data_IF_826715402135
#
_entry.id   IF_826715402135
#
_cell.length_a   1.000
_cell.length_b   1.000
_cell.length_c   1.000
_cell.angle_alpha   90.00
_cell.angle_beta   90.00
_cell.angle_gamma   90.00
#
_symmetry.space_group_name_H-M   'P 1'
#
loop_
_entity.id
_entity.type
_entity.pdbx_description
1 polymer ?
#
# COMPACT_ATOMS: atom_id res chain seq x y z
N UNK A 1 12.49 -8.91 23.39
CA UNK A 1 11.20 -8.31 22.83
C UNK A 1 9.89 -9.13 22.68
N UNK A 2 9.22 -8.97 23.19
CA UNK A 2 7.87 -9.76 23.72
C UNK A 2 7.19 -10.43 22.24
N UNK A 3 7.06 -11.59 21.82
CA UNK A 3 6.33 -11.84 20.31
C UNK A 3 5.02 -11.64 20.30
N UNK A 4 3.95 -11.37 21.27
CA UNK A 4 3.31 -11.32 21.84
C UNK A 4 2.48 -9.77 21.21
N UNK A 5 4.00 -8.91 21.80
CA UNK A 5 3.96 -7.48 21.53
C UNK A 5 3.94 -7.30 19.99
N UNK A 6 4.92 -8.31 19.36
CA UNK A 6 5.33 -7.55 17.99
C UNK A 6 3.66 -8.16 17.05
N UNK A 7 3.37 -9.35 17.36
CA UNK A 7 2.01 -9.70 17.03
C UNK A 7 1.27 -8.74 16.96
N UNK A 8 0.49 -7.86 18.05
CA UNK A 8 -0.51 -7.34 18.61
C UNK A 8 -0.22 -5.52 17.35
N UNK A 9 1.33 -5.27 17.51
CA UNK A 9 1.71 -4.20 16.83
C UNK A 9 1.86 -4.09 14.93
N UNK A 10 1.89 -5.69 14.74
CA UNK A 10 1.83 -6.27 13.09
C UNK A 10 -0.15 -6.31 12.84
N UNK A 11 -0.50 -6.91 14.25
CA UNK A 11 -1.79 -6.68 13.60
C UNK A 11 -2.68 -5.52 13.46
N UNK A 12 -2.00 -4.19 14.26
CA UNK A 12 -2.83 -2.94 14.56
C UNK A 12 -1.92 -2.17 12.97
N UNK A 13 -0.85 -2.08 12.80
CA UNK A 13 -0.28 -1.99 11.41
C UNK A 13 -0.91 -2.90 9.87
N UNK A 14 -1.46 -3.61 10.12
CA UNK A 14 -2.16 -4.80 9.09
C UNK A 14 -0.98 -5.33 8.29
N UNK A 15 -0.11 -5.68 8.38
CA UNK A 15 1.11 -5.96 8.32
C UNK A 15 1.29 -7.59 8.62
N UNK A 16 0.52 -8.65 9.09
CA UNK A 16 0.35 -9.98 9.19
C UNK A 16 0.35 -10.34 7.96
N UNK A 17 1.38 -11.74 7.86
CA UNK A 17 1.70 -12.23 6.68
C UNK A 17 0.22 -12.88 6.12
N UNK A 18 0.01 -13.22 5.22
CA UNK A 18 -1.57 -13.44 4.84
C UNK A 18 -1.95 -15.28 5.01
N UNK A 19 -0.07 -15.81 4.93
CA UNK A 19 -0.15 -16.95 5.00
C UNK A 19 0.82 -17.35 5.84
N UNK A 20 0.69 -17.01 7.10
CA UNK A 20 2.17 -17.32 7.76
C UNK A 20 2.95 -19.04 8.39
N UNK A 21 1.79 -19.61 8.37
CA UNK A 21 1.67 -21.19 8.13
C UNK A 21 2.50 -22.01 7.05
N UNK A 22 2.76 -20.89 5.79
CA UNK A 22 3.16 -21.89 4.40
C UNK A 22 4.69 -21.11 4.18
N UNK A 23 5.18 -20.35 5.30
CA UNK A 23 6.40 -20.04 5.54
C UNK A 23 7.39 -21.26 6.25
N UNK A 24 8.33 -21.86 4.70
CA UNK A 24 8.73 -22.74 5.11
C UNK A 24 11.00 -22.42 5.42
N UNK A 25 10.63 -21.52 5.02
CA UNK A 25 12.22 -21.08 5.06
C UNK A 25 13.09 -20.94 6.28
N UNK A 26 14.24 -21.66 6.85
CA UNK A 26 14.85 -22.04 7.20
C UNK A 26 14.95 -20.78 8.67
N UNK A 27 15.45 -19.87 8.21
CA UNK A 27 15.31 -18.40 9.19
C UNK A 27 13.92 -18.14 9.89
N UNK A 28 12.96 -18.68 9.44
CA UNK A 28 11.30 -18.38 10.28
C UNK A 28 10.98 -20.14 10.83
N UNK A 29 11.71 -20.95 10.35
CA UNK A 29 11.34 -21.87 11.32
C UNK A 29 12.17 -22.46 12.25
N UNK A 30 12.96 -21.94 12.54
CA UNK A 30 14.04 -21.45 14.05
C UNK A 30 13.47 -21.26 15.25
N UNK A 31 13.54 -21.75 16.11
CA UNK A 31 12.99 -21.33 17.79
C UNK A 31 13.85 -19.67 17.73
N UNK A 32 14.30 -18.89 17.05
CA UNK A 32 14.73 -17.32 16.89
C UNK A 32 13.92 -16.65 17.24
N UNK A 33 13.19 -16.06 18.38
CA UNK A 33 12.53 -14.95 18.27
C UNK A 33 12.54 -13.73 17.38
N UNK A 34 13.31 -13.65 16.51
CA UNK A 34 13.76 -12.06 15.75
C UNK A 34 13.17 -12.62 14.58
N UNK A 35 13.45 -13.63 13.87
CA UNK A 35 12.72 -13.73 12.83
C UNK A 35 11.50 -14.34 12.96
N UNK A 36 10.06 -13.59 12.59
CA UNK A 36 8.90 -13.90 13.00
C UNK A 36 7.75 -14.25 11.30
N UNK A 37 7.35 -15.35 10.80
CA UNK A 37 6.94 -16.08 9.84
C UNK A 37 5.75 -14.98 9.80
N UNK A 38 5.09 -14.39 10.61
CA UNK A 38 3.74 -13.46 10.62
C UNK A 38 3.96 -12.25 9.93
N UNK A 39 5.57 -11.61 10.29
CA UNK A 39 6.10 -10.21 10.05
C UNK A 39 6.18 -10.22 8.45
N UNK A 40 5.00 -10.20 7.74
CA UNK A 40 4.60 -9.56 6.35
C UNK A 40 6.12 -8.98 5.67
N UNK A 41 6.62 -7.94 6.08
CA UNK A 41 7.43 -7.15 6.03
C UNK A 41 8.91 -7.88 5.99
N UNK A 42 9.26 -8.10 6.83
CA UNK A 42 10.24 -9.01 7.21
C UNK A 42 10.22 -10.12 6.17
N UNK A 43 9.32 -11.24 6.46
CA UNK A 43 9.44 -12.31 4.99
C UNK A 43 9.57 -11.94 3.60
N UNK A 44 9.03 -10.75 3.23
CA UNK A 44 9.20 -10.13 2.14
C UNK A 44 10.73 -9.79 1.67
N UNK A 45 11.26 -8.98 2.86
CA UNK A 45 12.74 -8.67 2.67
C UNK A 45 13.57 -10.29 2.46
N UNK A 46 13.76 -11.45 3.45
CA UNK A 46 14.40 -12.37 3.36
C UNK A 46 13.93 -13.33 1.92
N UNK A 47 12.81 -13.28 1.52
CA UNK A 47 12.57 -13.87 0.55
C UNK A 47 13.47 -13.14 -0.85
N UNK A 48 13.35 -11.89 -0.75
CA UNK A 48 13.75 -10.86 -2.00
C UNK A 48 15.86 -11.08 -1.98
N UNK A 49 16.23 -11.11 -0.37
CA UNK A 49 17.55 -11.15 0.04
C UNK A 49 18.31 -12.59 -0.28
N UNK A 50 16.84 -13.99 -0.57
CA UNK A 50 17.13 -15.48 -0.49
C UNK A 50 17.53 -15.26 -2.08
N UNK A 51 16.80 -14.86 -2.86
CA UNK A 51 17.16 -14.59 -4.33
C UNK A 51 18.65 -13.71 -4.54
N UNK A 52 18.81 -12.34 -4.02
CA UNK A 52 19.60 -11.35 -4.50
C UNK A 52 20.88 -11.67 -4.06
N UNK A 53 20.94 -12.16 -2.87
CA UNK A 53 22.42 -12.74 -1.99
C UNK A 53 22.41 -14.03 -2.40
N UNK A 54 21.96 -15.26 -1.81
CA UNK A 54 21.84 -16.42 -1.69
C UNK A 54 22.08 -17.36 -2.97
N UNK A 55 21.36 -16.53 -3.62
CA UNK A 55 21.61 -17.07 -5.19
C UNK A 55 20.05 -18.49 -5.19
N UNK A 56 19.26 -18.28 -4.65
CA UNK A 56 18.11 -19.11 -4.85
C UNK A 56 17.40 -18.64 -6.06
N UNK A 57 16.52 -19.89 -6.65
CA UNK A 57 15.93 -19.77 -7.27
C UNK A 57 14.35 -18.62 -7.33
N UNK A 58 13.51 -17.81 -8.45
CA UNK A 58 12.79 -17.46 -7.73
C UNK A 58 11.39 -18.19 -7.19
N UNK A 59 11.41 -19.29 -7.78
CA UNK A 59 10.35 -20.16 -7.72
C UNK A 59 10.68 -20.18 -6.05
N UNK A 60 11.88 -21.41 -6.03
CA UNK A 60 12.11 -21.76 -4.76
C UNK A 60 11.87 -20.57 -3.81
N UNK A 61 12.25 -19.42 -3.28
CA UNK A 61 12.42 -18.39 -2.88
C UNK A 61 11.31 -18.07 -2.58
N UNK A 62 10.41 -17.61 -3.36
CA UNK A 62 8.56 -17.53 -3.41
C UNK A 62 7.92 -18.40 -2.75
N UNK A 63 8.02 -19.50 -3.07
CA UNK A 63 7.33 -21.01 -1.94
C UNK A 63 7.84 -20.79 -0.91
N UNK A 64 8.69 -21.04 -0.06
CA UNK A 64 9.55 -20.97 0.75
C UNK A 64 9.10 -19.79 1.97
N UNK A 65 8.74 -18.45 1.57
CA UNK A 65 8.29 -17.87 1.57
C UNK A 65 7.12 -16.99 1.90
N UNK A 66 5.86 -18.37 1.59
CA UNK A 66 4.77 -18.37 1.32
C UNK A 66 3.94 -17.48 0.11
N UNK A 67 4.82 -16.95 -0.37
CA UNK A 67 4.20 -16.01 -2.12
C UNK A 67 4.33 -17.30 -3.10
N UNK A 68 3.69 -16.41 -3.90
CA UNK A 68 3.44 -16.92 -5.44
C UNK A 68 5.19 -16.67 -6.10
N UNK A 69 5.20 -17.04 -7.75
CA UNK A 69 6.29 -16.10 -8.45
C UNK A 69 5.22 -15.03 -8.57
N UNK A 70 4.06 -14.66 -8.90
CA UNK A 70 3.83 -13.58 -9.58
C UNK A 70 3.85 -12.34 -8.38
N UNK A 71 3.73 -12.77 -7.21
CA UNK A 71 3.60 -11.87 -5.62
C UNK A 71 5.10 -11.46 -5.53
N UNK A 72 5.90 -12.51 -5.88
CA UNK A 72 7.70 -12.07 -5.96
C UNK A 72 7.82 -11.27 -6.68
N UNK A 73 7.72 -11.03 -7.90
CA UNK A 73 7.78 -9.84 -8.96
C UNK A 73 7.57 -8.44 -8.33
N UNK A 74 6.29 -8.72 -7.91
CA UNK A 74 5.32 -7.11 -7.25
C UNK A 74 5.94 -6.39 -6.34
N UNK A 75 6.82 -7.79 -5.77
CA UNK A 75 7.58 -7.23 -4.21
C UNK A 75 8.84 -7.05 -4.42
N UNK A 76 9.29 -7.29 -5.76
CA UNK A 76 10.87 -7.14 -6.50
C UNK A 76 10.44 -5.80 -6.84
N UNK A 77 9.33 -5.56 -7.68
CA UNK A 77 9.30 -4.14 -8.08
C UNK A 77 8.87 -3.35 -7.30
N UNK A 78 8.34 -3.42 -6.75
CA UNK A 78 8.15 -2.20 -5.04
C UNK A 78 9.43 -1.96 -4.12
N UNK A 79 9.70 -2.85 -3.98
CA UNK A 79 11.16 -2.60 -3.55
C UNK A 79 12.42 -1.82 -4.29
N UNK A 80 12.38 -2.13 -5.88
CA UNK A 80 13.39 -1.54 -6.39
C UNK A 80 12.97 0.35 -6.84
N UNK A 81 11.54 0.28 -6.48
CA UNK A 81 11.25 1.77 -6.93
C UNK A 81 11.62 2.64 -5.41
N UNK A 82 11.20 1.99 -4.21
CA UNK A 82 10.63 2.42 -2.93
C UNK A 82 11.46 1.53 -1.81
N UNK A 83 12.81 0.70 -2.10
CA UNK A 83 13.70 0.34 -1.25
C UNK A 83 12.57 -0.34 -0.18
N UNK A 84 13.24 0.04 1.31
CA UNK A 84 12.05 -0.71 2.19
C UNK A 84 11.01 -0.70 2.59
N UNK A 85 10.27 0.76 2.27
CA UNK A 85 8.96 1.47 1.87
C UNK A 85 7.95 0.40 1.18
N UNK A 86 8.51 0.16 0.39
CA UNK A 86 8.53 -0.92 -0.93
C UNK A 86 7.36 -2.06 -0.78
N UNK A 87 8.02 -2.61 1.11
CA UNK A 87 7.52 -3.64 1.15
C UNK A 87 6.48 -3.73 2.60
N UNK A 88 6.12 -2.12 2.87
CA UNK A 88 4.70 -1.81 3.22
C UNK A 88 3.58 -2.01 2.18
N UNK A 89 2.52 -2.58 2.79
CA UNK A 89 1.48 -2.95 1.78
C UNK A 89 0.94 -1.25 1.80
N UNK A 90 0.40 -0.41 0.32
CA UNK A 90 -0.38 0.22 0.09
C UNK A 90 -1.80 0.12 1.13
N UNK A 91 -2.11 1.34 1.34
CA UNK A 91 -4.01 1.26 1.52
C UNK A 91 -4.25 0.78 0.58
N UNK A 92 -5.23 -0.21 0.62
CA UNK A 92 -6.60 -0.73 0.06
C UNK A 92 -7.38 0.56 -0.11
N UNK A 93 -7.61 0.75 -1.79
CA UNK A 93 -9.05 1.85 -1.58
C UNK A 93 -8.03 2.75 -2.82
N UNK A 94 -9.46 3.77 -3.18
CA UNK A 94 -9.14 4.73 -4.14
C UNK A 94 -8.36 5.35 -3.82
N UNK A 95 -7.02 5.54 -4.58
CA UNK A 95 -5.83 6.64 -4.24
C UNK A 95 -6.76 8.12 -4.55
N UNK A 96 -7.79 9.07 -3.94
CA UNK A 96 -8.56 9.98 -4.10
C UNK A 96 -9.61 10.23 -5.10
N UNK A 97 -10.10 11.57 -5.46
CA UNK A 97 -10.98 11.34 -6.60
C UNK A 97 -10.63 11.24 -7.56
N UNK A 98 -10.91 10.63 -8.70
CA UNK A 98 -10.45 10.49 -10.14
C UNK A 98 -11.03 11.46 -10.87
N UNK A 99 -11.94 12.63 -10.56
CA UNK A 99 -12.09 13.54 -11.31
C UNK A 99 -11.98 14.75 -10.90
N UNK A 100 -11.07 14.89 -9.88
CA UNK A 100 -10.55 15.90 -9.30
C UNK A 100 -8.96 16.09 -9.69
N UNK A 101 -8.44 16.71 -11.09
CA UNK A 101 -7.21 16.63 -11.11
C UNK A 101 -6.85 18.17 -10.72
N UNK A 102 -5.69 18.48 -10.27
CA UNK A 102 -4.18 19.09 -9.36
C UNK A 102 -5.58 20.89 -9.67
N UNK A 103 -5.49 21.41 -10.84
CA UNK A 103 -6.07 22.29 -11.80
C UNK A 103 -7.85 22.19 -11.44
N UNK A 104 -8.42 21.47 -11.44
CA UNK A 104 -9.81 21.70 -10.79
C UNK A 104 -9.94 21.67 -9.00
N UNK A 105 -8.67 20.88 -8.36
CA UNK A 105 -8.91 20.96 -6.41
C UNK A 105 -8.08 22.76 -6.09
N UNK A 106 -7.43 23.10 -7.14
CA UNK A 106 -7.47 24.48 -7.09
C UNK A 106 -8.56 25.68 -7.34
N UNK A 107 -8.62 25.13 -8.37
CA UNK A 107 -9.93 26.43 -8.76
C UNK A 107 -11.01 26.57 -7.27
N UNK A 108 -11.24 25.12 -6.60
CA UNK A 108 -12.81 24.49 -6.07
C UNK A 108 -11.75 25.07 -4.75
N UNK A 109 -10.25 25.21 -4.03
CA UNK A 109 -10.14 26.30 -3.31
C UNK A 109 -10.32 26.97 -2.92
N UNK A 110 -9.70 28.13 -4.53
CA UNK A 110 -9.55 29.59 -4.33
C UNK A 110 -10.97 30.16 -4.69
N UNK A 111 -11.95 29.08 -4.57
CA UNK A 111 -13.63 29.84 -5.11
C UNK A 111 -13.93 30.77 -4.00
N UNK A 112 -14.57 31.45 -4.39
CA UNK A 112 -15.48 32.76 -2.87
C UNK A 112 -16.57 31.90 -2.18
N UNK A 113 -16.20 32.36 -0.34
CA UNK A 113 -16.69 31.40 -0.25
C UNK A 113 -18.26 31.64 -0.07
N UNK A 114 -18.86 32.32 -0.62
CA UNK A 114 -20.47 32.67 -1.25
C UNK A 114 -21.16 31.55 -1.92
N UNK A 115 -20.67 31.04 -2.68
CA UNK A 115 -20.98 30.30 -3.31
C UNK A 115 -20.91 28.52 -3.22
N UNK A 116 -22.44 28.15 -3.84
CA UNK A 116 -22.76 26.75 -3.16
C UNK A 116 -22.20 25.99 -4.31
N UNK A 117 -22.59 24.41 -3.52
CA UNK A 117 -21.52 23.35 -4.07
C UNK A 117 -22.00 23.12 -6.04
N UNK A 118 -23.26 23.62 -6.06
CA UNK A 118 -23.95 23.23 -7.12
C UNK A 118 -23.72 24.39 -8.44
N UNK A 119 -23.44 25.33 -7.80
CA UNK A 119 -22.57 26.83 -8.59
C UNK A 119 -21.25 26.25 -9.77
N UNK A 120 -21.01 25.57 -8.18
CA UNK A 120 -19.21 25.16 -8.54
C UNK A 120 -19.14 23.90 -9.47
N UNK A 121 -19.88 22.84 -9.58
CA UNK A 121 -20.16 21.74 -10.16
C UNK A 121 -20.27 22.17 -11.57
N UNK A 122 -21.16 23.26 -12.04
CA UNK A 122 -21.57 23.51 -12.88
C UNK A 122 -20.19 24.31 -13.67
N UNK A 123 -19.43 25.06 -12.78
CA UNK A 123 -18.29 25.84 -13.27
C UNK A 123 -17.30 24.76 -13.56
N UNK A 124 -17.07 23.85 -12.76
CA UNK A 124 -16.38 22.77 -13.11
C UNK A 124 -16.33 22.03 -14.03
N UNK A 125 -17.86 21.47 -14.84
CA UNK A 125 -18.30 21.26 -15.96
C UNK A 125 -18.12 22.17 -17.13
N UNK A 126 -18.17 23.75 -17.20
CA UNK A 126 -18.47 24.51 -18.05
C UNK A 126 -17.08 24.73 -18.47
N UNK A 127 -15.53 24.62 -17.49
CA UNK A 127 -14.48 25.11 -17.75
C UNK A 127 -13.49 23.70 -17.95
N UNK A 128 -13.78 22.28 -17.33
CA UNK A 128 -13.14 21.10 -17.27
C UNK A 128 -13.46 20.28 -18.25
N UNK A 129 -14.57 20.37 -18.32
CA UNK A 129 -15.94 19.52 -18.55
C UNK A 129 -16.08 18.26 -18.03
N UNK A 130 -15.63 18.00 -16.85
CA UNK A 130 -15.79 17.02 -15.83
C UNK A 130 -17.35 17.21 -15.15
N UNK A 131 -17.94 16.36 -14.70
CA UNK A 131 -19.60 16.35 -14.16
C UNK A 131 -19.00 16.28 -12.57
N UNK A 132 -19.35 16.63 -11.55
CA UNK A 132 -19.26 16.89 -10.32
C UNK A 132 -20.64 16.76 -9.74
N UNK A 133 -20.73 16.22 -8.33
CA UNK A 133 -21.86 16.09 -7.66
C UNK A 133 -21.50 17.26 -6.90
N UNK A 134 -22.48 17.69 -6.61
CA UNK A 134 -22.33 18.99 -5.29
C UNK A 134 -21.84 18.46 -4.10
N UNK A 135 -21.82 17.66 -3.39
CA UNK A 135 -21.15 17.53 -2.48
C UNK A 135 -19.92 17.04 -2.40
N UNK A 136 -19.40 16.54 -3.70
CA UNK A 136 -17.64 16.51 -4.24
C UNK A 136 -17.22 17.96 -4.18
N UNK A 137 -17.62 18.63 -4.64
CA UNK A 137 -17.31 19.91 -4.93
C UNK A 137 -17.10 20.34 -3.68
N UNK A 138 -18.28 20.72 -2.79
CA UNK A 138 -18.45 21.09 -1.51
C UNK A 138 -17.45 20.61 -0.58
N UNK A 139 -16.86 19.14 -0.22
CA UNK A 139 -15.57 18.40 0.20
C UNK A 139 -14.27 18.76 -0.93
N UNK A 140 -14.10 19.11 -1.50
CA UNK A 140 -12.51 19.48 -2.90
C UNK A 140 -12.42 21.08 -1.73
N UNK A 141 -13.25 21.62 -1.82
CA UNK A 141 -13.03 23.10 -1.48
C UNK A 141 -13.07 23.08 0.44
N UNK A 142 -13.42 21.90 0.83
CA UNK A 142 -12.56 22.24 2.25
C UNK A 142 -11.47 21.33 2.78
N UNK A 143 -10.92 21.03 1.70
CA UNK A 143 -9.65 20.76 2.06
C UNK A 143 -8.34 21.61 1.53
#
# INVERSE_FOLDING_TARGET
>A
MSTQSRMKALEQARLVHPRPDAVSAGLFCSEHPFFLAADKVQVKYEMLRAVAVDGETIVAAAAAHGYSRAEFYLVQAAFAERGMAGLLDERRGRKGPTKITGEIARFLTDAPAGRSGAELAREVEDRFGVSLHRRTAERARKR
#
